data_IF_029541672336
#
_entry.id   IF_029541672336
#
_cell.length_a   1.000
_cell.length_b   1.000
_cell.length_c   1.000
_cell.angle_alpha   90.00
_cell.angle_beta   90.00
_cell.angle_gamma   90.00
#
_symmetry.space_group_name_H-M   'P 1'
#
loop_
_entity.id
_entity.type
_entity.pdbx_description
1 polymer ?
#
# COMPACT_ATOMS: atom_id res chain seq x y z
N UNK A 1 -10.22 -17.04 14.42
CA UNK A 1 -8.99 -16.34 14.10
C UNK A 1 -8.44 -16.06 15.02
N UNK A 2 -9.28 -14.63 16.00
CA UNK A 2 -8.88 -14.45 17.89
C UNK A 2 -8.44 -15.36 18.42
N UNK A 3 -9.38 -16.57 18.68
CA UNK A 3 -9.54 -17.84 18.97
C UNK A 3 -7.87 -18.48 18.83
N UNK A 4 -7.85 -18.68 17.51
CA UNK A 4 -6.17 -19.30 17.43
C UNK A 4 -4.95 -18.40 17.73
N UNK A 5 -5.28 -16.71 17.87
CA UNK A 5 -4.67 -15.71 18.21
C UNK A 5 -4.35 -16.27 19.90
N UNK A 6 -5.00 -16.00 20.54
CA UNK A 6 -5.12 -16.32 22.16
C UNK A 6 -4.33 -17.72 22.15
N UNK A 7 -4.88 -18.76 21.31
CA UNK A 7 -4.15 -20.45 21.62
C UNK A 7 -2.91 -20.16 21.39
N UNK A 8 -2.20 -18.84 19.99
CA UNK A 8 -1.11 -19.01 20.07
C UNK A 8 -0.22 -18.23 20.61
N UNK A 9 -0.93 -17.58 21.72
CA UNK A 9 -0.13 -16.63 22.60
C UNK A 9 0.06 -17.14 23.70
N UNK A 10 -0.58 -18.48 23.99
CA UNK A 10 -0.85 -19.35 24.76
C UNK A 10 0.30 -20.54 25.04
N UNK A 11 1.05 -20.56 24.26
CA UNK A 11 1.86 -21.77 23.49
C UNK A 11 1.00 -22.93 23.03
N UNK A 12 -0.19 -23.01 23.06
CA UNK A 12 -1.12 -24.25 22.59
C UNK A 12 -1.21 -24.87 21.04
N UNK A 13 -0.40 -24.77 20.60
CA UNK A 13 -0.08 -24.58 19.21
C UNK A 13 -0.77 -25.98 18.75
N UNK A 14 -1.41 -27.19 19.51
CA UNK A 14 -2.15 -28.17 18.62
C UNK A 14 -3.45 -27.37 18.52
N UNK A 15 -4.38 -26.73 19.88
CA UNK A 15 -5.44 -26.11 19.19
C UNK A 15 -5.47 -25.41 17.97
N UNK A 16 -4.11 -24.54 18.15
CA UNK A 16 -4.43 -23.24 16.90
C UNK A 16 -4.56 -23.91 15.56
N UNK A 17 -3.73 -25.26 15.00
CA UNK A 17 -4.28 -26.08 14.12
C UNK A 17 -5.34 -26.53 13.91
N UNK A 18 -6.63 -26.93 14.80
CA UNK A 18 -7.62 -26.81 14.89
C UNK A 18 -8.97 -26.00 14.56
N UNK A 19 -8.25 -24.71 14.95
CA UNK A 19 -9.50 -23.53 14.80
C UNK A 19 -8.73 -22.59 13.81
N UNK A 20 -7.93 -22.56 13.20
CA UNK A 20 -7.33 -21.62 12.14
C UNK A 20 -8.16 -22.20 10.36
N UNK A 21 -8.51 -20.87 10.23
CA UNK A 21 -9.32 -21.11 8.80
C UNK A 21 -8.60 -20.71 8.29
N UNK A 22 -8.14 -21.39 7.09
CA UNK A 22 -7.12 -21.16 5.86
C UNK A 22 -8.06 -20.23 4.44
N UNK A 23 -9.05 -19.83 5.05
CA UNK A 23 -9.70 -18.85 3.92
C UNK A 23 -9.49 -17.82 4.36
N UNK A 24 -9.05 -17.72 5.31
CA UNK A 24 -8.99 -15.77 5.97
C UNK A 24 -7.35 -15.91 6.41
N UNK A 25 -6.62 -16.77 6.98
CA UNK A 25 -5.47 -16.67 7.49
C UNK A 25 -4.39 -15.71 6.62
N UNK A 26 -4.66 -16.23 5.34
CA UNK A 26 -3.34 -15.27 4.87
C UNK A 26 -3.96 -13.92 4.16
N UNK A 27 -4.85 -13.59 4.66
CA UNK A 27 -5.07 -11.95 3.91
C UNK A 27 -4.61 -11.46 5.24
N UNK A 28 -4.72 -12.06 7.12
CA UNK A 28 -3.62 -10.80 8.02
C UNK A 28 -2.60 -11.05 7.66
N UNK A 29 -1.55 -11.42 7.11
CA UNK A 29 -0.29 -11.48 6.82
C UNK A 29 0.36 -10.36 6.49
N UNK A 30 0.05 -10.05 5.27
CA UNK A 30 -0.06 -8.91 4.37
C UNK A 30 -0.02 -7.31 4.77
N UNK A 31 -1.47 -7.46 5.06
CA UNK A 31 -2.10 -6.39 6.22
C UNK A 31 -1.72 -6.16 7.22
N UNK A 32 -1.00 -7.02 7.95
CA UNK A 32 -0.45 -6.39 9.45
C UNK A 32 1.03 -5.90 9.44
N UNK A 33 1.83 -6.76 8.11
CA UNK A 33 3.09 -6.65 7.80
C UNK A 33 2.89 -5.10 7.08
N UNK A 34 1.97 -4.59 6.31
CA UNK A 34 1.60 -3.31 5.41
C UNK A 34 1.80 -2.03 6.96
N UNK A 35 0.54 -2.26 7.83
CA UNK A 35 -0.14 -1.51 8.63
C UNK A 35 1.12 -1.66 9.52
N UNK A 36 2.45 -2.29 9.77
CA UNK A 36 3.32 -2.06 10.71
C UNK A 36 4.32 -0.92 10.20
N UNK A 37 4.38 -1.22 8.75
CA UNK A 37 4.97 -0.98 8.43
C UNK A 37 4.75 0.93 7.73
N UNK A 38 4.19 1.18 7.08
CA UNK A 38 2.92 2.21 7.03
C UNK A 38 3.13 2.74 7.97
N UNK A 39 2.81 2.58 9.54
CA UNK A 39 2.83 3.31 10.52
C UNK A 39 3.91 3.76 10.66
N UNK A 40 4.89 3.65 10.77
CA UNK A 40 6.44 3.61 11.19
C UNK A 40 6.58 4.55 10.20
N UNK A 41 6.51 4.77 8.73
CA UNK A 41 6.99 5.56 8.04
C UNK A 41 6.07 6.87 8.20
N UNK A 42 4.88 6.40 7.84
CA UNK A 42 4.06 8.13 8.55
C UNK A 42 4.69 8.86 9.82
N UNK A 43 5.16 8.02 10.74
CA UNK A 43 5.98 8.67 12.21
C UNK A 43 7.15 9.16 11.71
N UNK A 44 8.08 8.82 11.09
CA UNK A 44 9.10 9.06 10.43
C UNK A 44 8.93 10.47 9.95
N UNK A 45 7.86 10.38 8.83
CA UNK A 45 7.63 11.81 7.69
C UNK A 45 6.94 12.85 8.68
N UNK A 46 6.15 12.52 9.73
CA UNK A 46 5.60 13.23 10.62
C UNK A 46 6.70 13.99 11.60
N UNK A 47 7.74 12.94 11.93
CA UNK A 47 8.73 13.58 12.66
C UNK A 47 9.79 14.83 12.22
N UNK A 48 9.64 14.77 10.53
CA UNK A 48 10.80 15.66 9.83
C UNK A 48 10.02 16.79 9.45
N UNK A 49 8.63 16.67 9.59
CA UNK A 49 7.80 18.20 9.33
C UNK A 49 7.44 18.86 10.80
N UNK A 50 7.64 18.30 12.07
CA UNK A 50 7.54 18.38 13.12
C UNK A 50 9.52 19.20 13.04
N UNK A 51 10.31 19.04 12.97
CA UNK A 51 11.50 19.69 13.05
C UNK A 51 11.46 20.81 11.80
N UNK A 52 11.00 20.73 10.54
CA UNK A 52 10.79 21.92 10.12
C UNK A 52 9.99 22.66 10.37
N UNK A 53 8.77 22.48 11.18
CA UNK A 53 7.76 24.02 11.25
C UNK A 53 8.87 24.51 12.73
N UNK A 54 9.64 23.67 13.52
CA UNK A 54 9.74 24.54 14.95
C UNK A 54 10.88 25.31 14.04
N UNK A 55 11.95 24.60 13.36
CA UNK A 55 12.97 25.99 12.51
C UNK A 55 12.18 26.98 12.09
N UNK A 56 11.62 27.08 11.13
CA UNK A 56 11.04 28.04 10.48
C UNK A 56 9.94 28.99 11.11
N UNK A 57 9.75 28.92 12.20
CA UNK A 57 8.88 29.32 12.82
C UNK A 57 7.06 29.69 12.51
N UNK A 58 7.34 28.64 11.35
CA UNK A 58 6.09 28.42 11.01
C UNK A 58 4.77 28.14 11.50
N UNK A 59 3.44 28.81 11.15
CA UNK A 59 2.21 28.52 11.67
C UNK A 59 1.50 27.80 10.68
N UNK A 60 1.69 27.23 9.90
CA UNK A 60 1.12 26.47 8.53
C UNK A 60 1.66 25.14 8.02
N UNK A 61 0.77 23.87 8.47
CA UNK A 61 0.60 23.18 8.01
C UNK A 61 1.05 22.35 6.64
N UNK A 62 2.09 21.63 6.50
CA UNK A 62 2.52 21.29 4.60
C UNK A 62 1.56 19.93 4.62
N UNK A 63 0.32 19.57 5.48
CA UNK A 63 -0.25 18.74 5.24
C UNK A 63 -1.67 19.48 5.35
N UNK A 64 -2.49 18.35 4.59
CA UNK A 64 -3.77 18.51 4.70
C UNK A 64 -4.91 17.45 5.81
N UNK A 65 -5.03 17.89 6.87
CA UNK A 65 -5.80 17.52 7.60
C UNK A 65 -7.36 16.95 6.78
N UNK A 66 -7.56 15.61 6.41
CA UNK A 66 -8.82 15.45 5.62
C UNK A 66 -9.63 14.44 6.54
N UNK A 67 -11.03 14.21 6.18
CA UNK A 67 -11.75 13.06 7.02
C UNK A 67 -11.10 11.48 6.98
N UNK A 68 -10.18 11.41 6.24
CA UNK A 68 -9.99 9.90 5.83
C UNK A 68 -8.95 10.05 6.20
N UNK A 69 -7.66 10.85 5.94
CA UNK A 69 -6.37 10.48 5.98
C UNK A 69 -5.64 12.47 6.77
N UNK A 70 -4.70 12.17 6.61
CA UNK A 70 -3.21 13.44 6.74
C UNK A 70 -2.98 13.38 5.20
N UNK A 71 -3.15 13.80 4.32
CA UNK A 71 -2.80 14.04 3.18
C UNK A 71 -2.10 14.53 3.57
N UNK A 72 -0.67 14.46 2.30
CA UNK A 72 0.59 14.99 2.26
C UNK A 72 1.10 14.82 1.32
N UNK A 73 1.60 15.70 0.63
CA UNK A 73 2.37 15.27 -1.06
C UNK A 73 3.91 14.52 -0.72
N UNK A 74 4.25 13.60 -0.68
CA UNK A 74 5.32 13.03 -0.60
C UNK A 74 6.23 12.16 -1.87
N UNK A 75 7.22 11.90 -1.68
CA UNK A 75 8.83 11.58 -2.89
C UNK A 75 7.91 10.21 -2.54
N UNK A 76 7.48 8.92 -3.65
CA UNK A 76 7.74 7.63 -2.88
C UNK A 76 8.33 6.67 -3.91
N UNK A 77 8.44 5.39 -3.66
CA UNK A 77 9.27 4.56 -4.98
C UNK A 77 8.95 3.94 -5.44
N UNK A 78 7.20 3.73 -6.92
CA UNK A 78 6.46 2.91 -7.61
C UNK A 78 7.38 2.07 -7.62
N UNK A 79 8.58 1.21 -7.37
CA UNK A 79 7.99 0.00 -6.89
C UNK A 79 7.84 -0.36 -5.70
N UNK A 80 8.01 -0.03 -4.98
CA UNK A 80 6.99 -0.56 -3.41
C UNK A 80 5.73 -0.13 -3.82
N UNK A 81 5.26 0.26 -4.28
CA UNK A 81 4.06 0.83 -4.63
C UNK A 81 3.39 -0.46 -5.26
N UNK A 82 4.03 -1.01 -6.60
CA UNK A 82 3.71 -2.36 -7.02
C UNK A 82 4.10 -3.53 -5.98
N UNK A 83 5.13 -3.73 -5.29
CA UNK A 83 5.27 -4.39 -4.32
C UNK A 83 3.60 -4.91 -3.54
N UNK A 84 3.42 -3.90 -3.03
CA UNK A 84 2.60 -4.07 -2.22
C UNK A 84 0.78 -4.35 -2.88
N UNK A 85 0.85 -3.80 -4.14
CA UNK A 85 -0.05 -3.70 -5.00
C UNK A 85 -0.15 -5.67 -5.50
N UNK A 86 0.60 -6.28 -5.94
CA UNK A 86 0.95 -7.56 -6.00
C UNK A 86 0.93 -8.62 -4.90
N UNK A 87 1.29 -8.30 -3.62
CA UNK A 87 0.95 -8.60 -2.43
C UNK A 87 -0.81 -8.63 -1.82
N UNK A 88 -1.15 -7.73 -2.10
CA UNK A 88 -2.50 -7.40 -1.48
C UNK A 88 -3.28 -6.55 -2.89
N UNK A 89 -3.59 -6.35 -3.60
CA UNK A 89 -4.13 -5.54 -4.59
C UNK A 89 -5.23 -4.64 -3.68
N UNK A 90 -4.27 -3.09 -4.46
CA UNK A 90 -5.22 -1.97 -3.50
C UNK A 90 -4.15 -1.67 -2.35
N UNK A 91 -3.58 -2.23 -1.63
CA UNK A 91 -2.61 -1.55 -0.88
C UNK A 91 -1.31 -1.00 -1.15
N UNK A 92 -1.07 -1.18 -2.65
CA UNK A 92 -0.41 0.19 -3.38
C UNK A 92 -0.75 1.36 -3.46
N UNK A 93 -1.99 1.22 -3.97
CA UNK A 93 -3.05 2.68 -3.57
C UNK A 93 -3.43 3.30 -2.48
N UNK A 94 -3.32 2.54 -0.90
CA UNK A 94 -3.21 3.02 0.19
C UNK A 94 -2.08 3.72 0.14
N UNK A 95 -0.57 2.99 -0.24
CA UNK A 95 0.78 3.52 0.01
C UNK A 95 0.56 4.71 -1.30
N UNK A 96 -0.04 5.06 -2.34
CA UNK A 96 0.17 6.11 -2.91
C UNK A 96 -1.12 7.34 -2.14
N UNK A 97 -1.85 7.07 -0.93
CA UNK A 97 -2.65 7.47 -0.24
C UNK A 97 -4.14 8.29 -0.77
N UNK A 98 -4.54 7.26 -2.02
CA UNK A 98 -5.53 6.76 -2.86
C UNK A 98 -6.40 5.57 -2.22
N UNK A 99 -7.00 6.80 -0.79
CA UNK A 99 -8.32 5.63 0.09
C UNK A 99 -8.98 5.14 -0.65
N UNK A 100 -9.92 6.09 -1.57
CA UNK A 100 -10.95 5.33 -2.07
C UNK A 100 -10.90 3.98 -2.87
N UNK A 101 -10.26 4.12 -3.92
CA UNK A 101 -9.52 3.30 -4.69
C UNK A 101 -9.18 1.86 -3.97
N UNK A 102 -8.09 2.63 -3.24
CA UNK A 102 -7.92 1.31 -2.20
C UNK A 102 -8.44 0.06 -1.57
N UNK A 103 -9.56 0.85 -0.97
CA UNK A 103 -10.86 0.94 -0.58
C UNK A 103 -12.00 -0.51 -1.23
N UNK A 104 -12.05 0.10 -2.12
CA UNK A 104 -12.84 -0.96 -3.92
C UNK A 104 -11.72 -1.63 -4.13
N UNK A 105 -10.28 -1.72 -4.45
CA UNK A 105 -9.84 -3.14 -4.93
C UNK A 105 -9.67 -3.75 -4.14
N UNK A 106 -9.50 -3.46 -2.82
CA UNK A 106 -9.15 -4.31 -1.51
C UNK A 106 -10.44 -5.14 -1.30
N UNK A 107 -11.72 -4.44 -1.30
CA UNK A 107 -13.07 -4.92 -1.27
C UNK A 107 -13.39 -6.36 -2.28
N UNK A 108 -12.99 -6.11 -3.55
CA UNK A 108 -13.08 -6.15 -5.09
C UNK A 108 -12.17 -7.87 -4.66
N UNK A 109 -11.52 -7.28 -4.46
CA UNK A 109 -10.12 -8.45 -4.49
C UNK A 109 -10.01 -9.67 -3.31
N UNK A 110 -10.59 -9.02 -2.31
CA UNK A 110 -10.93 -10.23 -1.54
C UNK A 110 -12.29 -10.96 -1.36
N UNK A 111 -12.98 -10.46 -1.81
CA UNK A 111 -14.38 -11.30 -2.52
C UNK A 111 -14.29 -12.36 -4.10
N UNK A 112 -13.21 -11.63 -4.78
CA UNK A 112 -13.15 -12.32 -5.91
C UNK A 112 -12.03 -13.73 -5.18
N UNK A 113 -11.01 -13.11 -4.14
CA UNK A 113 -9.89 -14.20 -3.76
C UNK A 113 -10.82 -15.41 -3.17
N UNK A 114 -11.83 -14.83 -2.13
CA UNK A 114 -12.64 -15.98 -1.14
C UNK A 114 -13.64 -16.94 -2.15
N UNK A 115 -13.99 -16.24 -3.37
CA UNK A 115 -15.42 -16.87 -4.29
C UNK A 115 -14.29 -18.12 -5.08
N UNK A 116 -13.06 -17.69 -5.10
CA UNK A 116 -12.19 -18.27 -6.10
C UNK A 116 -11.38 -19.91 -5.29
N UNK A 117 -11.58 -19.49 -3.72
CA UNK A 117 -11.12 -20.29 -3.05
C UNK A 117 -9.07 -20.09 -3.17
N UNK A 118 -8.73 -19.03 -3.31
CA UNK A 118 -7.71 -18.78 -3.97
C UNK A 118 -6.56 -19.18 -2.44
N UNK A 119 -6.77 -18.77 -1.30
CA UNK A 119 -6.09 -18.51 -0.09
C UNK A 119 -5.62 -20.39 0.39
N UNK A 120 -6.66 -20.96 -0.03
CA UNK A 120 -6.78 -22.72 0.64
C UNK A 120 -6.12 -23.10 -0.38
N UNK A 121 -6.07 -22.58 -2.02
CA UNK A 121 -4.99 -23.27 -3.08
C UNK A 121 -3.75 -22.62 -2.37
N UNK A 122 -3.50 -21.47 -2.54
CA UNK A 122 -2.09 -21.59 -1.74
C UNK A 122 -1.24 -21.99 -0.69
N UNK A 123 -2.55 -22.15 0.28
CA UNK A 123 -1.78 -23.19 1.32
C UNK A 123 -1.62 -24.35 0.89
N UNK A 124 -2.53 -24.85 -0.02
CA UNK A 124 -1.79 -26.35 -0.09
C UNK A 124 -0.77 -26.36 -1.00
N UNK A 125 -0.57 -25.71 -2.10
CA UNK A 125 0.45 -25.40 -2.98
C UNK A 125 2.30 -25.18 -1.86
N UNK A 126 1.96 -24.28 -0.85
CA UNK A 126 2.76 -24.10 -0.10
C UNK A 126 3.50 -25.72 0.75
N UNK A 127 2.21 -26.73 1.27
CA UNK A 127 2.64 -27.51 1.33
C UNK A 127 3.69 -28.87 0.94
N UNK A 128 3.35 -28.30 -0.86
CA UNK A 128 3.59 -29.22 -1.88
C UNK A 128 2.68 -29.82 -2.20
N UNK A 129 1.24 -29.90 -2.21
CA UNK A 129 -0.02 -30.56 -2.51
C UNK A 129 -0.83 -30.13 -3.69
N UNK A 130 0.22 -30.19 -4.79
CA UNK A 130 -0.14 -29.74 -5.96
C UNK A 130 -1.38 -29.74 -6.36
N UNK A 131 -2.03 -31.17 -6.83
CA UNK A 131 -3.02 -32.12 -7.09
C UNK A 131 -4.47 -31.57 -6.18
N UNK A 132 -4.21 -31.65 -4.64
CA UNK A 132 -5.25 -30.81 -3.72
C UNK A 132 -5.45 -29.07 -4.02
N UNK A 133 -4.43 -28.71 -4.35
CA UNK A 133 -3.91 -27.00 -4.75
C UNK A 133 -5.38 -26.72 -5.74
N UNK A 134 -4.90 -27.67 -7.36
CA UNK A 134 -5.56 -26.86 -8.99
C UNK A 134 -6.87 -27.39 -8.03
N UNK A 135 -7.24 -28.48 -7.34
CA UNK A 135 -8.63 -29.41 -6.98
C UNK A 135 -9.52 -28.26 -6.40
N UNK A 136 -8.91 -27.91 -5.63
CA UNK A 136 -9.55 -26.24 -4.42
C UNK A 136 -10.27 -24.96 -4.83
N UNK A 137 -9.27 -24.92 -6.31
CA UNK A 137 -9.15 -23.77 -6.78
C UNK A 137 -10.36 -23.55 -7.89
N UNK A 138 -11.25 -22.65 -7.71
CA UNK A 138 -12.49 -22.26 -8.89
C UNK A 138 -12.10 -21.45 -9.79
N UNK A 139 -11.96 -22.09 -11.26
CA UNK A 139 -11.43 -20.98 -12.44
C UNK A 139 -12.39 -20.21 -12.92
N UNK A 140 -13.74 -20.32 -12.73
CA UNK A 140 -14.33 -19.19 -12.56
C UNK A 140 -14.48 -17.58 -12.39
N UNK A 141 -13.90 -17.75 -11.18
CA UNK A 141 -13.63 -16.43 -10.21
C UNK A 141 -12.05 -16.46 -10.30
N UNK A 142 -11.47 -17.56 -10.43
CA UNK A 142 -9.43 -17.03 -10.83
C UNK A 142 -9.49 -16.31 -11.64
N UNK A 143 -10.01 -16.49 -12.71
CA UNK A 143 -9.44 -15.81 -13.97
C UNK A 143 -9.63 -13.91 -14.03
N UNK A 144 -10.67 -13.67 -12.55
CA UNK A 144 -10.69 -12.12 -12.88
C UNK A 144 -9.28 -12.26 -12.03
N UNK A 145 -9.02 -12.50 -11.14
CA UNK A 145 -7.56 -12.34 -10.43
C UNK A 145 -6.58 -11.54 -11.42
N UNK A 146 -6.46 -12.73 -13.43
CA UNK A 146 -5.32 -12.55 -13.75
C UNK A 146 -5.33 -10.75 -14.57
N UNK A 147 -6.90 -10.13 -14.36
CA UNK A 147 -6.91 -8.99 -14.51
C UNK A 147 -6.81 -7.87 -13.20
N UNK A 148 -7.10 -8.35 -12.49
CA UNK A 148 -6.86 -7.31 -11.11
C UNK A 148 -5.38 -7.00 -10.88
N UNK A 149 -4.82 -8.30 -10.77
CA UNK A 149 -3.04 -7.98 -10.43
C UNK A 149 -2.52 -7.30 -11.02
N UNK A 150 -2.55 -7.36 -12.49
CA UNK A 150 -1.78 -6.39 -13.72
C UNK A 150 -2.29 -4.95 -13.45
N UNK A 151 -3.45 -4.80 -13.50
CA UNK A 151 -4.66 -3.75 -12.96
C UNK A 151 -3.96 -3.10 -12.06
N UNK A 152 -3.91 -3.23 -10.55
CA UNK A 152 -3.40 -3.13 -9.53
C UNK A 152 -2.23 -2.59 -9.37
N UNK A 153 -0.86 -3.37 -9.82
CA UNK A 153 0.47 -3.23 -9.75
C UNK A 153 0.69 -2.03 -10.64
N UNK A 154 -0.17 -1.92 -12.10
CA UNK A 154 0.34 -1.01 -13.23
C UNK A 154 -0.59 0.23 -12.45
N UNK A 155 -1.35 0.68 -12.28
CA UNK A 155 -1.82 1.82 -11.85
C UNK A 155 -1.21 2.32 -10.84
N UNK A 156 -1.46 1.38 -9.66
CA UNK A 156 0.16 2.00 -8.71
C UNK A 156 1.14 2.66 -8.83
N UNK A 157 1.58 1.76 -9.89
CA UNK A 157 2.94 2.21 -10.05
C UNK A 157 3.14 3.79 -10.79
N UNK A 158 1.86 4.32 -11.72
CA UNK A 158 2.08 5.23 -12.49
C UNK A 158 1.61 6.02 -11.98
N UNK A 159 0.26 6.01 -10.88
CA UNK A 159 -0.01 6.82 -10.22
C UNK A 159 1.04 7.76 -9.21
N UNK A 160 2.18 6.65 -8.28
CA UNK A 160 3.27 6.70 -7.97
C UNK A 160 4.20 8.09 -8.68
N UNK A 161 4.59 7.64 -10.25
CA UNK A 161 5.33 8.41 -10.72
C UNK A 161 4.89 9.68 -10.83
N UNK A 162 3.57 9.68 -11.11
CA UNK A 162 2.83 10.88 -11.23
C UNK A 162 3.03 11.71 -10.00
N UNK A 163 2.53 11.13 -9.15
CA UNK A 163 2.49 12.28 -7.80
C UNK A 163 4.08 12.40 -7.17
N UNK A 164 4.87 11.68 -8.12
CA UNK A 164 6.72 12.27 -7.71
C UNK A 164 6.82 13.60 -8.64
N UNK A 165 6.17 13.73 -9.93
CA UNK A 165 6.33 14.49 -10.38
C UNK A 165 5.90 15.76 -10.00
N UNK A 166 4.51 15.54 -9.25
CA UNK A 166 4.07 16.98 -9.04
C UNK A 166 4.69 17.58 -7.91
N UNK A 167 5.62 16.41 -7.03
CA UNK A 167 5.91 16.84 -5.86
C UNK A 167 7.31 17.67 -5.84
N UNK A 168 8.03 17.09 -6.79
CA UNK A 168 8.86 17.81 -7.91
C UNK A 168 8.52 19.33 -8.38
N UNK A 169 7.76 19.40 -9.06
CA UNK A 169 6.86 20.90 -9.23
C UNK A 169 6.64 21.49 -8.07
N UNK A 170 5.94 21.13 -7.38
CA UNK A 170 5.71 21.95 -6.20
C UNK A 170 6.68 22.19 -5.01
N UNK A 171 7.61 21.05 -5.48
CA UNK A 171 8.55 21.56 -4.24
C UNK A 171 9.72 22.56 -5.07
N UNK A 172 9.73 22.90 -5.92
CA UNK A 172 10.51 23.72 -6.73
C UNK A 172 9.69 25.29 -6.81
N UNK A 173 9.05 25.10 -7.20
CA UNK A 173 8.18 26.36 -7.13
C UNK A 173 7.74 27.05 -5.86
N UNK A 174 7.79 26.16 -4.78
CA UNK A 174 7.97 26.66 -3.26
C UNK A 174 9.38 27.39 -3.40
N UNK A 175 10.57 26.81 -3.88
CA UNK A 175 11.53 26.76 -3.52
C UNK A 175 12.11 28.67 -3.96
N UNK A 176 11.61 28.66 -5.03
CA UNK A 176 11.54 29.49 -6.22
C UNK A 176 11.20 31.23 -5.27
N UNK A 177 9.43 30.89 -4.95
CA UNK A 177 8.99 31.60 -4.36
C UNK A 177 9.51 32.25 -2.96
N UNK A 178 10.53 31.29 -2.02
CA UNK A 178 10.72 31.88 -0.67
C UNK A 178 12.46 32.36 -0.48
N UNK A 179 12.94 31.65 -1.58
CA UNK A 179 14.34 31.49 -1.31
C UNK A 179 15.38 32.15 -2.80
N UNK A 180 14.51 32.67 -4.27
CA UNK A 180 15.29 32.51 -5.67
C UNK A 180 15.48 33.74 -5.56
N UNK A 181 16.71 34.38 -5.80
CA UNK A 181 17.21 36.03 -5.88
C UNK A 181 16.62 36.26 -7.29
N UNK A 182 15.73 37.53 -7.43
CA UNK A 182 15.55 37.68 -8.67
C UNK A 182 16.49 37.71 -9.65
N UNK A 183 17.42 38.45 -9.21
CA UNK A 183 18.75 38.65 -9.73
C UNK A 183 19.61 37.50 -10.51
N UNK A 184 19.40 36.00 -9.79
CA UNK A 184 19.74 34.81 -10.52
C UNK A 184 19.18 34.41 -11.89
N UNK A 185 19.69 34.22 -13.06
CA UNK A 185 19.21 33.69 -13.98
C UNK A 185 18.90 32.26 -13.90
N UNK A 186 17.80 31.64 -13.95
CA UNK A 186 17.37 30.20 -14.19
C UNK A 186 17.21 29.64 -15.16
N UNK A 187 18.11 28.65 -15.12
CA UNK A 187 18.15 27.49 -16.42
C UNK A 187 17.01 26.92 -16.90
N UNK A 188 16.42 27.08 -18.06
CA UNK A 188 15.31 26.81 -18.57
C UNK A 188 15.43 25.70 -18.99
N UNK A 189 14.23 25.11 -18.71
CA UNK A 189 13.23 23.56 -18.14
C UNK A 189 13.31 23.02 -19.65
N UNK A 190 13.76 22.54 -20.29
CA UNK A 190 13.67 21.47 -21.52
C UNK A 190 12.42 20.66 -21.14
N UNK A 191 11.49 20.81 -22.22
CA UNK A 191 10.14 20.16 -21.82
C UNK A 191 10.61 18.90 -23.05
N UNK A 192 11.73 18.55 -23.58
CA UNK A 192 11.41 17.78 -24.28
C UNK A 192 11.84 15.94 -24.37
N UNK A 193 11.17 15.43 -22.84
CA UNK A 193 11.15 14.39 -22.03
C UNK A 193 10.15 14.15 -21.79
#
# INVERSE_FOLDING_TARGET
>A
LNQAFIYGFTGQTALVKQVLDTRWLLFYAPLQLFAAWSSYQLTVDLNKYAILAAREDSSIIPFKIGTWEIGFIDKRNPWVAVTWSLLMPGLGHLYSHRIPTSFFLLFWWVGVSYMAHLLPSIHQTLLGNFSQAVATLRPEWCLYLASIYPYSAFDAYVNTVQYNILFDKEQSRFLIDNYQNPKFPMPEIDNNH
#
